data_IF_928472404839
#
_entry.id   IF_928472404839
#
_cell.length_a   1.000
_cell.length_b   1.000
_cell.length_c   1.000
_cell.angle_alpha   90.00
_cell.angle_beta   90.00
_cell.angle_gamma   90.00
#
_symmetry.space_group_name_H-M   'P 1'
#
loop_
_entity.id
_entity.type
_entity.pdbx_description
1 polymer ?
#
# COMPACT_ATOMS: atom_id res chain seq x y z
N UNK A 1 -3.63 -7.24 -12.67
CA UNK A 1 -3.64 -6.17 -12.52
C UNK A 1 -4.23 -5.06 -11.87
N UNK A 2 -4.83 -5.59 -10.74
CA UNK A 2 -5.28 -4.51 -9.40
C UNK A 2 -3.69 -4.09 -9.45
N UNK A 3 -2.76 -4.61 -9.14
CA UNK A 3 -1.80 -4.85 -8.59
C UNK A 3 -0.90 -3.25 -9.00
N UNK A 4 -0.80 -2.81 -9.98
CA UNK A 4 0.02 -2.10 -10.51
C UNK A 4 -0.65 -0.56 -10.39
N UNK A 5 -2.28 -1.08 -10.26
CA UNK A 5 -3.58 0.40 -9.60
C UNK A 5 -2.87 0.86 -8.39
N UNK A 6 -2.93 -0.12 -7.50
CA UNK A 6 -2.75 -0.27 -5.79
C UNK A 6 -1.36 0.27 -5.84
N UNK A 7 -0.18 -0.19 -6.44
CA UNK A 7 0.93 0.75 -6.29
C UNK A 7 1.34 1.68 -6.67
N UNK A 8 0.30 2.85 -7.38
CA UNK A 8 0.63 3.88 -7.86
C UNK A 8 -0.33 4.47 -7.01
N UNK A 9 -1.29 4.42 -6.52
CA UNK A 9 -2.34 4.97 -5.30
C UNK A 9 -1.37 4.88 -4.09
N UNK A 10 -0.26 4.30 -4.19
CA UNK A 10 0.49 4.11 -2.84
C UNK A 10 1.04 5.04 -2.63
N UNK A 11 1.76 5.29 -4.00
CA UNK A 11 3.25 6.10 -4.38
C UNK A 11 2.81 7.33 -4.28
N UNK A 12 1.96 7.83 -4.80
CA UNK A 12 1.07 9.01 -5.05
C UNK A 12 0.98 9.59 -3.69
N UNK A 13 -0.03 8.60 -2.87
CA UNK A 13 -0.39 9.41 -1.46
C UNK A 13 0.67 9.55 -0.63
N UNK A 14 1.90 8.53 -0.97
CA UNK A 14 2.83 8.85 -0.46
C UNK A 14 3.53 10.71 -0.45
N UNK A 15 3.65 10.53 -1.84
CA UNK A 15 4.29 11.78 -2.68
C UNK A 15 3.45 13.03 -1.93
N UNK A 16 2.44 13.05 -1.92
CA UNK A 16 1.29 13.70 -1.46
C UNK A 16 1.31 14.35 0.03
N UNK A 17 1.64 13.27 1.01
CA UNK A 17 1.62 13.49 2.17
C UNK A 17 3.82 13.51 2.40
N UNK A 18 4.74 13.24 1.83
CA UNK A 18 5.75 13.33 1.77
C UNK A 18 6.20 12.83 2.52
N UNK A 19 5.81 11.07 2.44
CA UNK A 19 6.20 10.16 2.79
C UNK A 19 7.17 9.21 2.28
N UNK A 20 8.30 8.71 2.52
CA UNK A 20 9.21 7.54 2.03
C UNK A 20 8.48 5.96 2.47
N UNK A 21 8.89 4.90 1.77
CA UNK A 21 8.51 4.24 1.29
C UNK A 21 9.02 3.29 2.99
N UNK A 22 9.92 3.96 3.36
CA UNK A 22 10.82 2.84 4.52
C UNK A 22 9.86 3.72 5.80
N UNK A 23 9.19 5.01 5.45
CA UNK A 23 8.00 5.58 6.66
C UNK A 23 6.69 4.87 7.17
N UNK A 24 6.47 4.55 5.54
CA UNK A 24 5.18 3.72 5.31
C UNK A 24 5.28 2.07 5.95
N UNK A 25 6.66 1.35 5.66
CA UNK A 25 7.01 0.11 6.71
C UNK A 25 6.98 0.16 7.72
N UNK A 26 7.47 1.64 8.30
CA UNK A 26 7.98 1.49 9.81
C UNK A 26 6.25 1.63 10.27
N UNK A 27 5.30 2.50 9.40
CA UNK A 27 3.92 2.26 10.29
C UNK A 27 3.58 1.48 10.08
N UNK A 28 3.66 0.63 9.25
CA UNK A 28 2.71 -1.25 9.28
C UNK A 28 3.57 -2.13 10.22
N UNK A 29 4.77 -1.96 10.29
CA UNK A 29 5.52 -2.34 10.64
C UNK A 29 6.37 -3.85 10.35
N UNK A 30 6.97 -3.66 8.77
CA UNK A 30 7.42 -4.25 8.05
C UNK A 30 8.72 -3.76 7.37
N UNK A 31 9.17 -4.58 6.65
CA UNK A 31 10.82 -4.06 6.28
C UNK A 31 10.04 -3.49 5.22
N UNK A 32 11.09 -2.59 4.48
CA UNK A 32 10.95 -1.98 3.05
C UNK A 32 11.10 -2.67 1.81
N UNK A 33 11.72 -4.14 2.27
CA UNK A 33 11.68 -5.04 0.85
C UNK A 33 10.02 -5.47 1.28
N UNK A 34 9.67 -5.68 1.84
CA UNK A 34 8.60 -6.71 2.26
C UNK A 34 7.53 -5.52 1.61
N UNK A 35 7.37 -4.73 2.16
CA UNK A 35 6.44 -3.63 1.54
C UNK A 35 6.49 -3.59 0.37
N UNK A 36 8.27 -3.13 -0.73
CA UNK A 36 7.97 -3.30 -1.67
C UNK A 36 7.34 -4.96 -2.48
N UNK A 37 7.51 -5.87 -1.82
CA UNK A 37 6.56 -7.45 -2.44
C UNK A 37 5.59 -6.57 -2.67
N UNK A 38 4.87 -6.15 -1.09
CA UNK A 38 3.20 -6.00 -1.33
C UNK A 38 3.01 -4.99 -2.68
N UNK A 39 3.08 -4.26 -2.61
CA UNK A 39 3.31 -3.09 -3.87
C UNK A 39 3.50 -3.50 -5.26
N UNK A 40 3.88 -4.80 -5.48
CA UNK A 40 4.26 -5.22 -6.35
C UNK A 40 3.63 -6.53 -7.05
N UNK A 41 2.94 -6.80 -5.63
CA UNK A 41 2.49 -7.83 -6.08
C UNK A 41 2.60 -9.06 -5.60
N UNK A 42 3.54 -9.29 -5.14
CA UNK A 42 4.73 -10.83 -5.13
C UNK A 42 3.86 -11.28 -3.99
N UNK A 43 3.72 -10.99 -3.52
CA UNK A 43 3.11 -10.93 -1.70
C UNK A 43 0.99 -10.79 -1.60
N UNK A 44 0.77 -11.54 -1.57
CA UNK A 44 -0.83 -11.36 -1.24
C UNK A 44 -1.29 -10.66 -0.23
N UNK A 45 -0.81 -10.79 0.91
CA UNK A 45 -0.47 -10.16 2.46
C UNK A 45 -1.94 -8.81 2.50
N UNK A 46 -3.36 -9.49 1.80
CA UNK A 46 -4.12 -8.73 2.35
C UNK A 46 -4.24 -7.84 3.65
N UNK A 47 -3.92 -8.04 4.71
CA UNK A 47 -4.13 -7.63 6.03
C UNK A 47 -3.12 -6.45 5.99
N UNK A 48 -2.07 -6.29 5.37
CA UNK A 48 -0.96 -5.53 5.19
C UNK A 48 -1.64 -4.59 3.92
N UNK A 49 -2.30 -4.94 2.93
CA UNK A 49 -2.95 -3.95 1.70
C UNK A 49 -3.60 -2.86 2.82
N UNK A 50 -4.73 -3.98 3.38
CA UNK A 50 -5.70 -2.67 3.97
C UNK A 50 -5.02 -1.75 5.00
N UNK A 51 -4.09 -2.35 6.08
CA UNK A 51 -3.45 -1.74 6.82
C UNK A 51 -2.93 -0.20 5.88
N UNK A 52 -1.88 -0.67 5.16
CA UNK A 52 -1.47 0.63 3.83
C UNK A 52 -2.84 1.39 3.39
N UNK A 53 -3.83 1.15 3.46
CA UNK A 53 -4.96 1.92 2.72
C UNK A 53 -5.61 2.62 4.05
N UNK A 54 -5.66 2.06 5.23
CA UNK A 54 -6.40 2.89 6.31
C UNK A 54 -5.30 3.98 6.75
N UNK A 55 -4.21 3.64 7.08
CA UNK A 55 -2.62 5.02 7.41
C UNK A 55 -2.63 5.64 6.12
N UNK A 56 -3.01 5.85 5.02
CA UNK A 56 -3.08 6.30 3.70
C UNK A 56 -4.16 7.41 3.76
N UNK A 57 -5.20 6.62 4.22
CA UNK A 57 -6.42 7.13 4.07
C UNK A 57 -6.99 6.81 2.62
N UNK A 58 -6.65 5.24 2.02
CA UNK A 58 -6.97 5.07 0.63
C UNK A 58 -8.28 4.71 0.28
N UNK A 59 -9.26 4.24 -0.17
CA UNK A 59 -9.83 3.28 -0.92
C UNK A 59 -9.74 1.89 -0.66
N UNK A 60 -9.61 0.94 0.05
CA UNK A 60 -9.18 -0.55 -0.35
C UNK A 60 -10.27 -1.30 -1.58
N UNK A 61 -10.36 -0.71 -2.21
CA UNK A 61 -10.63 -1.48 -3.34
C UNK A 61 -12.39 -2.27 -3.45
N UNK A 62 -12.91 -2.74 -2.36
CA UNK A 62 -13.83 -3.51 -2.51
C UNK A 62 -14.80 -2.81 -2.96
N UNK A 63 -14.50 -1.71 -3.04
CA UNK A 63 -16.15 -0.99 -3.76
C UNK A 63 -16.42 -2.08 -4.82
N UNK A 64 -16.06 -2.14 -5.00
CA UNK A 64 -15.74 -2.93 -6.37
C UNK A 64 -17.21 -3.42 -6.27
N UNK A 65 -17.42 -3.96 -5.27
CA UNK A 65 -18.19 -4.62 -5.24
C UNK A 65 -19.63 -3.97 -5.71
N UNK A 66 -19.41 -3.63 -6.25
CA UNK A 66 -20.60 -3.02 -6.37
C UNK A 66 -21.01 -3.25 -7.72
#
# INVERSE_FOLDING_TARGET
MGNLEFEISVKTALLKRRLRNTDLANMIGVSESYLSDILKGNRKAEHHRKKICEVLDLDYGESEEI
#
